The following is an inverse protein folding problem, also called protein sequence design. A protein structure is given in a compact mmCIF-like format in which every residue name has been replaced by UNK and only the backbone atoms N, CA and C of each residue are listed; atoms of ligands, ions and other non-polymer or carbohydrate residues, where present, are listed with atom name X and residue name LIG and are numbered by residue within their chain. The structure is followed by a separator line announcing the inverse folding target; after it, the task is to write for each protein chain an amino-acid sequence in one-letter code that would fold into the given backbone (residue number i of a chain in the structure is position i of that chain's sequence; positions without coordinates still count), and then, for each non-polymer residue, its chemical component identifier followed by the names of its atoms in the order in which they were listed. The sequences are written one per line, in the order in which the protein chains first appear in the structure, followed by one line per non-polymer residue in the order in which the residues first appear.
data_IF_912134965275
#
_entry.id   IF_912134965275
#
_cell.length_a   1.000
_cell.length_b   1.000
_cell.length_c   1.000
_cell.angle_alpha   90.00
_cell.angle_beta   90.00
_cell.angle_gamma   90.00
#
_symmetry.space_group_name_H-M   'P 1'
#
loop_
_entity.id
_entity.type
_entity.pdbx_description
1 polymer ?
#
# COMPACT_ATOMS: atom_id res chain seq x y z
N UNK A 1 37.36 -20.62 -23.31
CA UNK A 1 37.10 -20.76 -21.96
C UNK A 1 36.75 -20.07 -20.92
N UNK A 2 36.69 -18.23 -21.31
CA UNK A 2 35.93 -17.12 -20.56
C UNK A 2 34.93 -16.89 -21.31
N UNK A 3 35.53 -16.98 -23.12
CA UNK A 3 34.25 -16.63 -23.70
C UNK A 3 33.13 -17.70 -24.18
N UNK A 4 33.74 -19.01 -24.27
CA UNK A 4 32.60 -19.96 -24.09
C UNK A 4 31.63 -19.65 -23.23
N UNK A 5 31.49 -19.59 -21.88
CA UNK A 5 31.28 -19.45 -20.61
C UNK A 5 30.34 -18.59 -20.83
N UNK A 6 30.84 -16.62 -21.26
CA UNK A 6 29.63 -15.79 -21.86
C UNK A 6 28.66 -16.44 -22.82
N UNK A 7 28.94 -16.79 -23.48
CA UNK A 7 28.15 -17.54 -24.80
C UNK A 7 27.49 -18.51 -24.39
N UNK A 8 27.77 -19.14 -24.11
CA UNK A 8 26.72 -20.31 -23.08
C UNK A 8 25.58 -19.65 -21.78
N UNK A 9 26.13 -18.82 -21.36
CA UNK A 9 25.18 -17.89 -20.21
C UNK A 9 24.37 -16.79 -21.37
N UNK A 10 24.80 -16.51 -21.88
CA UNK A 10 23.84 -15.34 -22.96
C UNK A 10 22.61 -16.76 -23.33
N UNK A 11 23.37 -17.62 -23.98
CA UNK A 11 22.41 -18.35 -24.91
C UNK A 11 21.10 -18.95 -24.11
N UNK A 12 21.07 -18.50 -23.09
CA UNK A 12 20.38 -19.39 -21.97
C UNK A 12 19.13 -18.20 -21.09
N UNK A 13 19.64 -16.96 -21.29
CA UNK A 13 19.10 -15.76 -21.21
C UNK A 13 18.11 -15.22 -22.00
N UNK A 14 17.77 -15.63 -22.83
CA UNK A 14 16.89 -15.43 -23.88
C UNK A 14 15.63 -16.64 -23.83
N UNK A 15 16.32 -17.57 -22.76
CA UNK A 15 15.16 -18.70 -22.52
C UNK A 15 13.92 -18.29 -21.53
N UNK A 16 14.42 -16.90 -20.67
CA UNK A 16 13.03 -16.29 -19.71
C UNK A 16 12.72 -15.56 -20.40
N UNK A 17 11.52 -15.28 -20.67
CA UNK A 17 11.10 -13.99 -20.89
C UNK A 17 10.62 -12.90 -19.87
N UNK A 18 11.92 -12.48 -19.54
CA UNK A 18 12.05 -11.79 -18.31
C UNK A 18 11.14 -10.69 -18.51
N UNK A 19 10.87 -9.75 -19.79
CA UNK A 19 10.20 -8.75 -20.13
C UNK A 19 8.83 -9.07 -19.51
N UNK A 20 8.28 -10.26 -19.45
CA UNK A 20 6.69 -10.54 -19.14
C UNK A 20 6.81 -11.24 -17.35
N UNK A 21 7.92 -11.42 -17.15
CA UNK A 21 8.20 -11.36 -15.63
C UNK A 21 7.80 -10.12 -14.91
N UNK A 22 9.11 -9.60 -15.03
CA UNK A 22 8.84 -7.76 -15.14
C UNK A 22 7.59 -7.12 -14.79
N UNK A 23 6.85 -7.47 -16.37
CA UNK A 23 4.86 -7.01 -16.58
C UNK A 23 4.82 -7.47 -15.71
N UNK A 24 4.31 -8.99 -15.08
CA UNK A 24 3.58 -9.13 -14.11
C UNK A 24 4.09 -9.09 -12.80
N UNK A 25 4.93 -8.63 -12.21
CA UNK A 25 6.14 -8.50 -11.25
C UNK A 25 5.11 -6.68 -10.92
N UNK A 26 5.52 -5.91 -12.16
CA UNK A 26 5.18 -4.37 -11.78
C UNK A 26 3.47 -4.14 -11.63
N UNK A 27 2.79 -4.97 -12.54
CA UNK A 27 1.49 -4.89 -12.23
C UNK A 27 0.88 -5.48 -10.85
N UNK A 28 1.78 -6.06 -10.22
CA UNK A 28 1.16 -7.13 -9.28
C UNK A 28 1.79 -5.80 -7.83
N UNK A 29 2.75 -5.13 -8.20
CA UNK A 29 3.19 -3.73 -7.73
C UNK A 29 2.32 -3.17 -7.14
N UNK A 30 2.15 -2.60 -8.34
CA UNK A 30 1.04 -1.39 -8.73
C UNK A 30 -0.31 -1.34 -8.05
N UNK A 31 -1.20 -2.83 -8.70
CA UNK A 31 -1.86 -3.10 -7.41
C UNK A 31 -1.81 -2.71 -6.07
N UNK A 32 -0.83 -3.27 -5.70
CA UNK A 32 -1.20 -3.00 -3.98
C UNK A 32 -0.77 -1.48 -3.94
N UNK A 33 0.05 -1.47 -4.33
CA UNK A 33 0.10 0.47 -4.37
C UNK A 33 -1.31 1.34 -4.30
N UNK A 34 -2.08 1.18 -5.37
CA UNK A 34 -3.57 1.85 -5.47
C UNK A 34 -4.40 1.54 -4.46
N UNK A 35 -4.54 -0.12 -4.28
CA UNK A 35 -4.85 -0.32 -2.85
C UNK A 35 -4.77 0.30 -1.22
N UNK A 36 -3.63 0.53 -1.51
CA UNK A 36 -3.11 1.00 0.03
C UNK A 36 -3.62 2.03 -0.19
N UNK A 37 -2.90 3.01 -1.56
CA UNK A 37 -3.60 4.57 -1.79
C UNK A 37 -5.28 4.78 -1.69
N UNK A 38 -5.70 4.11 -1.78
CA UNK A 38 -7.80 3.80 -1.50
C UNK A 38 -7.67 3.71 -0.07
N UNK A 39 -6.99 3.17 0.62
CA UNK A 39 -7.34 2.79 1.92
C UNK A 39 -6.92 3.98 2.99
N UNK A 40 -6.12 4.98 2.48
CA UNK A 40 -5.61 6.57 3.00
C UNK A 40 -6.60 7.73 3.01
N UNK A 41 -7.40 7.45 1.88
CA UNK A 41 -9.09 8.16 2.08
C UNK A 41 -10.23 7.79 2.99
N UNK A 42 -10.20 6.35 3.32
CA UNK A 42 -10.97 5.90 4.27
C UNK A 42 -10.56 6.70 5.74
N UNK A 43 -9.88 6.55 5.91
CA UNK A 43 -9.25 7.30 7.39
C UNK A 43 -9.40 8.83 7.82
N UNK A 44 -9.69 9.70 6.15
CA UNK A 44 -10.36 10.69 6.44
C UNK A 44 -11.41 11.80 6.91
N UNK A 45 -12.44 10.13 6.34
CA UNK A 45 -14.11 10.33 6.11
C UNK A 45 -14.36 10.26 7.51
N UNK A 46 -13.68 8.91 8.58
CA UNK A 46 -14.09 8.84 9.68
C UNK A 46 -13.68 10.09 10.69
N UNK A 47 -12.40 10.47 10.63
CA UNK A 47 -11.74 11.57 11.00
C UNK A 47 -12.85 12.77 10.96
N UNK A 48 -13.29 12.69 9.55
CA UNK A 48 -14.77 14.26 9.61
C UNK A 48 -15.85 13.98 10.35
N UNK A 49 -16.00 12.54 9.98
CA UNK A 49 -17.41 11.96 10.50
C UNK A 49 -17.47 11.86 12.11
N UNK A 50 -16.01 11.95 12.80
CA UNK A 50 -16.39 12.15 14.14
C UNK A 50 -15.99 13.23 14.57
N UNK A 51 -15.52 14.36 13.96
CA UNK A 51 -15.48 16.08 14.32
C UNK A 51 -16.63 16.78 14.14
N UNK A 52 -17.64 16.08 12.69
CA UNK A 52 -19.02 16.65 12.71
C UNK A 52 -19.77 15.99 14.16
N UNK A 53 -20.27 15.01 14.29
CA UNK A 53 -20.81 14.11 14.71
C UNK A 53 -20.61 14.28 16.70
N UNK A 54 -19.37 14.07 17.07
CA UNK A 54 -18.90 14.23 18.72
C UNK A 54 -19.08 15.37 18.94
N UNK A 55 -20.02 16.41 19.16
CA UNK A 55 -19.60 17.86 19.62
C UNK A 55 -19.10 18.24 21.17
N UNK A 56 -19.01 19.27 21.11
CA UNK A 56 -18.59 19.46 22.87
C UNK A 56 -16.86 19.98 22.92
N UNK A 57 -16.85 20.84 23.44
CA UNK A 57 -15.52 21.45 23.56
C UNK A 57 -15.03 20.95 25.19
N UNK A 58 -15.74 20.13 25.65
CA UNK A 58 -15.07 19.98 27.05
C UNK A 58 -13.60 18.78 26.46
N UNK A 59 -12.97 18.46 27.52
CA UNK A 59 -11.47 17.89 27.50
C UNK A 59 -11.99 15.97 27.44
N UNK A 60 -13.27 15.75 27.81
CA UNK A 60 -13.97 14.21 27.46
C UNK A 60 -14.02 14.74 26.21
N UNK A 61 -15.15 15.11 25.67
CA UNK A 61 -15.21 15.25 24.49
C UNK A 61 -14.38 15.30 23.56
N UNK A 62 -13.21 15.91 23.84
CA UNK A 62 -12.25 16.06 23.06
C UNK A 62 -11.68 14.39 22.92
N UNK A 63 -11.11 14.04 24.39
CA UNK A 63 -11.13 12.38 24.50
C UNK A 63 -11.81 11.60 23.34
N UNK A 64 -12.74 11.19 23.56
CA UNK A 64 -14.02 10.46 22.76
C UNK A 64 -13.35 10.73 21.00
N UNK A 65 -13.07 11.90 20.74
CA UNK A 65 -12.90 11.96 19.19
C UNK A 65 -11.73 11.67 18.96
N UNK A 66 -10.70 11.76 19.65
CA UNK A 66 -9.48 11.08 19.50
C UNK A 66 -9.59 9.17 19.57
N UNK A 67 -10.14 8.86 20.87
CA UNK A 67 -10.13 7.36 21.10
C UNK A 67 -10.66 6.77 19.86
N UNK A 68 -11.94 7.50 19.30
CA UNK A 68 -12.68 7.00 18.08
C UNK A 68 -11.43 6.37 17.20
N UNK A 69 -11.02 7.99 16.45
CA UNK A 69 -9.83 8.11 15.62
C UNK A 69 -8.48 6.65 15.65
N UNK A 70 -8.31 6.40 16.99
CA UNK A 70 -7.51 5.37 17.43
C UNK A 70 -7.85 4.42 17.09
N UNK A 71 -9.09 3.97 17.66
CA UNK A 71 -9.26 2.56 17.55
C UNK A 71 -9.40 1.96 16.55
N UNK A 72 -10.25 3.11 15.46
CA UNK A 72 -10.08 2.72 13.65
C UNK A 72 -8.91 2.27 13.45
N UNK A 73 -8.03 3.16 13.58
CA UNK A 73 -6.52 2.52 13.15
C UNK A 73 -6.09 1.65 13.51
N UNK A 74 -6.08 0.82 15.25
CA UNK A 74 -6.14 -0.13 15.55
C UNK A 74 -6.06 -1.62 14.83
N UNK A 75 -7.62 -1.09 14.26
CA UNK A 75 -8.90 -2.04 13.78
C UNK A 75 -8.23 -2.21 12.36
N UNK A 76 -7.18 -1.18 11.40
CA UNK A 76 -6.72 -1.53 10.40
C UNK A 76 -5.73 -2.38 10.47
#
# INVERSE_FOLDING_TARGET
AFTDLVDFTNSRLSYIPLDLMLGFFVAGVLNRFWYLYNIIGFMDNIALMTALYVRGTSERARQYRRNIVRYSQLTQ
#
